data_IF_052579869276
#
_entry.id   IF_052579869276
#
_cell.length_a   1.000
_cell.length_b   1.000
_cell.length_c   1.000
_cell.angle_alpha   90.00
_cell.angle_beta   90.00
_cell.angle_gamma   90.00
#
_symmetry.space_group_name_H-M   'P 1'
#
loop_
_entity.id
_entity.type
_entity.pdbx_description
1 polymer ?
#
# COMPACT_ATOMS: atom_id res chain seq x y z
N UNK A 1 -40.28 47.56 40.61
CA UNK A 1 -42.24 47.56 40.84
C UNK A 1 -42.44 46.23 40.20
N UNK A 2 -42.31 45.45 40.93
CA UNK A 2 -43.61 44.62 41.93
C UNK A 2 -43.36 43.17 41.34
N UNK A 3 -42.62 42.06 42.11
CA UNK A 3 -43.56 41.39 43.23
C UNK A 3 -44.41 40.28 42.62
N UNK A 4 -44.00 39.30 43.27
CA UNK A 4 -44.89 38.01 44.03
C UNK A 4 -44.51 36.76 43.33
N UNK A 5 -44.33 35.62 44.02
CA UNK A 5 -44.20 34.32 45.16
C UNK A 5 -45.36 33.69 44.74
N UNK A 6 -45.53 32.65 45.15
CA UNK A 6 -46.17 31.58 45.54
C UNK A 6 -45.90 30.40 44.70
N UNK A 7 -44.89 29.25 46.01
CA UNK A 7 -44.99 28.39 47.06
C UNK A 7 -45.96 27.92 46.70
N UNK A 8 -45.64 26.67 47.05
CA UNK A 8 -46.65 25.13 47.32
C UNK A 8 -45.75 23.63 47.40
N UNK A 9 -45.43 23.17 47.76
CA UNK A 9 -45.67 22.26 49.06
C UNK A 9 -46.45 20.80 48.54
N UNK A 10 -45.87 20.02 48.86
CA UNK A 10 -46.44 18.77 49.27
C UNK A 10 -45.84 17.20 49.10
N UNK A 11 -44.75 16.70 50.05
CA UNK A 11 -45.00 15.78 50.13
C UNK A 11 -46.09 14.77 50.77
N UNK A 12 -46.06 13.31 50.40
CA UNK A 12 -45.01 12.47 50.82
C UNK A 12 -45.06 10.90 50.87
N UNK A 13 -43.72 10.52 50.84
CA UNK A 13 -43.86 9.20 51.53
C UNK A 13 -44.77 7.82 51.10
N UNK A 14 -43.76 6.57 50.58
CA UNK A 14 -44.41 5.51 51.21
C UNK A 14 -43.57 4.80 51.07
N UNK A 15 -42.55 4.50 52.27
CA UNK A 15 -41.51 3.25 52.38
C UNK A 15 -42.31 1.57 52.31
N UNK A 16 -41.56 0.96 52.11
CA UNK A 16 -42.20 -0.61 52.11
C UNK A 16 -40.49 -1.25 52.20
N UNK A 17 -40.06 -1.28 53.01
CA UNK A 17 -39.14 -2.51 53.66
C UNK A 17 -39.51 -3.75 53.36
N UNK A 18 -39.13 -4.60 52.74
CA UNK A 18 -38.93 -5.69 53.38
C UNK A 18 -37.53 -6.39 53.12
N UNK A 19 -37.04 -6.95 53.90
CA UNK A 19 -36.09 -7.82 54.90
C UNK A 19 -36.42 -9.01 54.87
N UNK A 20 -36.03 -10.35 54.27
CA UNK A 20 -35.60 -11.78 54.76
C UNK A 20 -34.06 -12.34 54.07
N UNK A 21 -33.21 -12.54 55.36
CA UNK A 21 -32.78 -13.23 56.33
C UNK A 21 -32.49 -14.76 55.11
N UNK A 22 -31.35 -14.59 55.54
CA UNK A 22 -30.37 -15.93 55.89
C UNK A 22 -30.56 -17.32 55.30
N UNK A 23 -29.74 -17.96 54.63
CA UNK A 23 -28.95 -19.15 55.24
C UNK A 23 -27.38 -19.42 54.52
N UNK A 24 -26.66 -19.46 55.73
CA UNK A 24 -25.49 -19.83 55.56
C UNK A 24 -25.43 -21.75 55.22
N UNK A 25 -24.96 -21.91 54.12
CA UNK A 25 -23.97 -23.14 54.42
C UNK A 25 -22.44 -22.97 53.71
N UNK A 26 -21.97 -23.04 55.17
CA UNK A 26 -20.32 -23.84 54.74
C UNK A 26 -20.09 -24.96 54.33
N UNK A 27 -19.49 -25.33 53.29
CA UNK A 27 -18.83 -26.19 52.68
C UNK A 27 -17.64 -26.13 52.12
N UNK A 28 -16.12 -26.20 53.38
CA UNK A 28 -15.12 -26.24 52.78
C UNK A 28 -14.57 -27.76 51.81
N UNK A 29 -14.22 -27.25 50.54
CA UNK A 29 -13.63 -28.28 50.03
C UNK A 29 -12.37 -27.52 49.19
N UNK A 30 -10.81 -27.46 49.79
CA UNK A 30 -9.81 -27.71 49.05
C UNK A 30 -9.76 -27.16 47.73
N UNK A 31 -9.08 -25.87 47.23
CA UNK A 31 -7.61 -25.59 46.93
C UNK A 31 -7.99 -26.41 45.29
N UNK A 32 -8.05 -25.91 44.20
CA UNK A 32 -7.41 -25.68 43.08
C UNK A 32 -7.52 -24.38 42.19
N UNK A 33 -6.53 -23.37 42.72
CA UNK A 33 -6.07 -22.15 41.74
C UNK A 33 -6.42 -22.49 40.53
N UNK A 34 -6.93 -22.27 40.26
CA UNK A 34 -7.06 -21.90 38.61
C UNK A 34 -7.04 -20.58 38.71
N UNK A 35 -5.82 -20.28 38.23
CA UNK A 35 -5.20 -18.51 37.66
C UNK A 35 -6.33 -17.97 36.37
N UNK A 36 -6.50 -16.68 37.02
CA UNK A 36 -7.39 -16.27 36.11
C UNK A 36 -7.41 -16.11 34.87
N UNK A 37 -7.21 -16.55 33.88
CA UNK A 37 -7.52 -16.11 32.55
C UNK A 37 -7.97 -15.07 32.22
N UNK A 38 -7.15 -13.82 32.48
CA UNK A 38 -7.55 -12.80 31.64
C UNK A 38 -7.11 -13.00 30.26
N UNK A 39 -7.93 -12.73 29.24
CA UNK A 39 -8.22 -12.36 27.53
C UNK A 39 -6.57 -11.66 27.59
N UNK A 40 -5.58 -11.87 27.64
CA UNK A 40 -4.74 -11.45 26.99
C UNK A 40 -4.81 -11.57 25.27
N UNK A 41 -5.11 -10.70 24.57
CA UNK A 41 -5.24 -10.75 23.60
C UNK A 41 -4.44 -10.74 23.12
N UNK A 42 -4.10 -12.02 22.77
CA UNK A 42 -2.80 -12.90 22.05
C UNK A 42 -3.06 -12.91 20.84
N UNK A 43 -3.11 -11.89 19.37
CA UNK A 43 -3.13 -12.11 18.47
C UNK A 43 -1.82 -12.81 17.98
N UNK A 44 -2.53 -14.06 17.38
CA UNK A 44 -1.72 -15.41 17.03
C UNK A 44 -1.46 -14.49 15.44
N UNK A 45 0.20 -13.83 15.54
CA UNK A 45 0.40 -13.73 13.81
C UNK A 45 0.62 -15.12 13.53
N UNK A 46 -0.18 -15.24 12.32
CA UNK A 46 -0.18 -16.12 11.30
C UNK A 46 1.22 -16.30 10.86
N UNK A 47 2.45 -16.72 10.88
CA UNK A 47 3.66 -16.71 10.87
C UNK A 47 3.83 -16.81 9.51
N UNK A 48 3.98 -16.02 8.70
CA UNK A 48 4.42 -16.04 7.29
C UNK A 48 4.07 -14.49 6.76
N UNK A 49 3.56 -13.77 7.50
CA UNK A 49 3.41 -12.21 7.04
C UNK A 49 4.14 -11.27 7.96
N UNK A 50 4.45 -9.97 8.00
CA UNK A 50 5.06 -8.89 8.21
C UNK A 50 3.46 -8.16 8.50
N UNK A 51 3.38 -8.07 9.48
CA UNK A 51 2.27 -7.34 10.67
C UNK A 51 1.95 -6.13 9.82
N UNK A 52 0.67 -5.79 9.18
CA UNK A 52 0.28 -4.65 8.32
C UNK A 52 0.49 -3.75 9.57
N UNK A 53 1.11 -2.26 9.17
CA UNK A 53 0.89 -1.59 9.96
C UNK A 53 0.15 -0.11 9.44
N UNK A 54 -0.28 0.53 9.96
CA UNK A 54 -1.25 1.86 9.38
C UNK A 54 -0.19 2.60 9.62
N UNK A 55 0.24 3.42 8.78
CA UNK A 55 1.10 4.53 9.56
C UNK A 55 0.71 5.84 8.33
N UNK A 56 1.31 7.15 8.80
CA UNK A 56 0.67 8.47 8.69
C UNK A 56 1.37 8.99 6.85
N UNK A 57 2.42 8.29 6.37
CA UNK A 57 3.65 8.80 5.45
C UNK A 57 4.16 7.40 5.31
N UNK A 58 4.52 7.06 4.40
CA UNK A 58 4.81 5.91 4.02
C UNK A 58 6.37 6.45 3.59
N UNK A 59 7.55 5.68 4.38
CA UNK A 59 8.84 6.04 3.99
C UNK A 59 8.81 5.55 3.03
N UNK A 60 10.32 6.01 2.33
CA UNK A 60 11.48 5.27 1.36
C UNK A 60 12.10 3.85 1.52
N UNK A 61 11.82 3.02 0.48
CA UNK A 61 12.46 1.51 1.03
C UNK A 61 13.79 1.77 1.64
N UNK A 62 14.48 1.08 1.89
CA UNK A 62 15.56 0.75 2.72
C UNK A 62 16.82 0.82 1.43
N UNK A 63 16.00 0.55 0.30
CA UNK A 63 17.36 0.06 -0.54
C UNK A 63 17.82 1.77 -1.58
N UNK A 64 16.91 2.92 -1.34
CA UNK A 64 16.51 3.97 -2.21
C UNK A 64 17.26 5.08 -1.17
N UNK A 65 18.02 4.87 0.22
CA UNK A 65 18.95 6.08 1.48
C UNK A 65 19.79 6.57 0.79
N UNK A 66 20.34 6.05 -0.83
CA UNK A 66 21.45 7.03 -1.68
C UNK A 66 21.14 7.57 -2.47
N UNK A 67 19.79 8.65 -2.77
CA UNK A 67 19.08 8.88 -4.25
C UNK A 67 19.22 8.39 -5.28
N UNK A 68 17.69 8.19 -5.49
CA UNK A 68 17.53 8.01 -7.40
C UNK A 68 17.80 7.06 -8.03
N UNK A 69 18.89 5.98 -7.36
CA UNK A 69 19.30 4.42 -8.25
C UNK A 69 18.88 3.72 -7.46
N UNK A 70 17.83 2.64 -7.95
CA UNK A 70 16.96 1.60 -7.14
C UNK A 70 18.00 0.51 -7.64
N UNK A 71 17.76 -0.34 -6.71
CA UNK A 71 19.13 -1.72 -7.33
C UNK A 71 18.34 -2.66 -8.17
N UNK A 72 19.10 -3.04 -8.72
CA UNK A 72 18.55 -4.24 -10.00
C UNK A 72 18.00 -5.49 -9.22
N UNK A 73 16.86 -6.46 -9.88
CA UNK A 73 15.78 -7.27 -9.46
C UNK A 73 16.49 -8.13 -10.41
N UNK A 74 15.84 -9.53 -9.95
CA UNK A 74 15.56 -10.40 -10.83
C UNK A 74 14.83 -10.39 -11.83
N UNK A 75 14.84 -10.71 -13.23
CA UNK A 75 14.19 -10.56 -14.44
C UNK A 75 14.24 -9.07 -14.90
N UNK A 76 15.37 -8.26 -14.12
CA UNK A 76 15.32 -7.13 -15.08
C UNK A 76 16.40 -7.68 -16.30
N UNK A 77 16.29 -6.51 -17.46
CA UNK A 77 16.46 -6.78 -18.73
C UNK A 77 17.55 -5.73 -18.56
N UNK A 78 18.71 -6.07 -18.88
CA UNK A 78 20.04 -4.97 -18.95
C UNK A 78 20.66 -5.28 -20.66
N UNK A 79 21.21 -4.09 -20.83
CA UNK A 79 21.61 -3.80 -21.96
C UNK A 79 23.21 -3.02 -21.76
N UNK A 80 24.51 -4.14 -21.27
CA UNK A 80 26.01 -3.92 -21.51
C UNK A 80 26.61 -3.19 -22.67
N UNK A 81 26.82 -2.43 -22.23
CA UNK A 81 27.88 -1.52 -23.32
C UNK A 81 29.54 -1.57 -23.11
N UNK A 82 30.55 -1.76 -23.76
CA UNK A 82 32.08 -1.74 -23.61
C UNK A 82 32.48 -1.00 -24.28
N UNK A 83 32.67 0.70 -24.02
CA UNK A 83 33.52 1.55 -24.50
C UNK A 83 34.38 0.72 -25.96
N UNK A 84 34.63 1.06 -27.40
CA UNK A 84 35.26 0.48 -28.07
C UNK A 84 35.47 -1.15 -28.31
N UNK A 85 34.35 -1.30 -27.29
CA UNK A 85 34.76 -3.50 -27.79
C UNK A 85 33.32 -3.57 -27.76
N UNK A 86 32.86 -3.37 -29.04
CA UNK A 86 31.45 -3.77 -29.41
C UNK A 86 30.85 -5.51 -29.70
N UNK A 87 32.51 -6.00 -29.33
CA UNK A 87 32.04 -7.58 -29.12
C UNK A 87 31.90 -7.96 -28.03
N UNK A 88 31.52 -7.03 -26.73
CA UNK A 88 31.40 -7.68 -25.76
C UNK A 88 30.28 -6.50 -25.32
N UNK A 89 29.36 -6.00 -25.93
CA UNK A 89 28.04 -5.32 -26.09
C UNK A 89 26.91 -6.78 -25.82
N UNK A 90 26.27 -6.38 -24.94
CA UNK A 90 25.21 -7.46 -24.58
C UNK A 90 23.83 -7.11 -24.27
N UNK A 91 23.15 -7.72 -24.74
CA UNK A 91 21.58 -7.45 -23.78
C UNK A 91 21.67 -8.76 -22.98
N UNK A 92 21.52 -9.14 -21.53
CA UNK A 92 21.09 -9.75 -20.86
C UNK A 92 20.58 -9.94 -19.67
N UNK A 93 19.93 -10.62 -19.35
CA UNK A 93 18.65 -10.49 -18.06
C UNK A 93 19.14 -11.40 -17.03
N UNK A 94 18.60 -10.80 -15.93
CA UNK A 94 19.00 -11.01 -14.33
C UNK A 94 18.35 -12.32 -14.19
N UNK A 95 19.19 -13.10 -14.07
CA UNK A 95 18.65 -14.50 -13.60
C UNK A 95 17.56 -14.79 -12.55
N UNK A 96 17.01 -15.83 -12.00
CA UNK A 96 16.13 -15.33 -10.72
C UNK A 96 17.13 -15.92 -9.52
N UNK A 97 18.13 -16.28 -9.66
CA UNK A 97 18.99 -16.42 -8.81
C UNK A 97 20.08 -14.93 -8.29
N UNK A 98 19.39 -14.00 -9.46
CA UNK A 98 19.66 -12.49 -9.20
C UNK A 98 21.17 -12.54 -9.73
N UNK A 99 21.58 -13.19 -10.73
CA UNK A 99 22.97 -13.15 -11.75
C UNK A 99 22.84 -12.67 -12.84
N UNK A 100 23.60 -12.41 -13.90
CA UNK A 100 24.04 -11.98 -15.07
C UNK A 100 25.05 -12.57 -15.76
N UNK A 101 25.35 -13.04 -16.75
CA UNK A 101 26.11 -13.78 -17.87
C UNK A 101 26.53 -13.14 -18.60
N UNK A 102 28.02 -12.99 -18.58
CA UNK A 102 28.88 -11.84 -19.63
C UNK A 102 30.12 -12.89 -20.09
N UNK A 103 30.75 -12.22 -21.67
CA UNK A 103 31.68 -12.63 -22.15
C UNK A 103 33.06 -12.86 -21.67
N UNK A 104 33.88 -13.68 -21.51
CA UNK A 104 35.26 -14.00 -20.79
C UNK A 104 35.30 -13.43 -19.22
N UNK A 105 33.85 -12.83 -18.51
CA UNK A 105 34.26 -12.61 -16.53
C UNK A 105 33.20 -14.07 -16.66
N UNK A 106 32.75 -14.45 -17.54
CA UNK A 106 31.34 -15.35 -16.51
C UNK A 106 29.97 -14.83 -16.59
N UNK A 107 29.82 -15.44 -14.73
CA UNK A 107 28.52 -15.04 -13.80
C UNK A 107 28.71 -14.10 -12.63
N UNK A 108 27.93 -13.51 -12.60
CA UNK A 108 28.26 -12.20 -11.77
C UNK A 108 27.20 -11.51 -11.26
N UNK A 109 26.64 -11.29 -9.70
CA UNK A 109 25.74 -11.04 -9.10
C UNK A 109 25.25 -9.45 -9.02
N UNK A 110 24.33 -9.54 -9.73
CA UNK A 110 23.57 -8.34 -10.37
C UNK A 110 22.33 -7.58 -9.61
N UNK A 111 21.48 -8.54 -8.59
CA UNK A 111 20.31 -8.10 -7.96
C UNK A 111 21.19 -7.72 -6.54
N UNK A 112 20.56 -6.86 -6.62
CA UNK A 112 20.68 -5.88 -4.99
C UNK A 112 22.11 -4.81 -5.00
N UNK A 113 22.20 -4.97 -6.41
CA UNK A 113 23.24 -3.69 -6.72
C UNK A 113 22.60 -2.93 -7.62
N UNK A 114 22.74 -1.43 -7.02
CA UNK A 114 22.92 -0.25 -8.03
C UNK A 114 23.52 -0.52 -9.90
N UNK A 115 23.21 -0.09 -10.32
CA UNK A 115 23.56 0.21 -12.03
C UNK A 115 25.21 0.62 -11.97
N UNK A 116 25.31 1.66 -11.51
CA UNK A 116 26.40 2.17 -10.89
C UNK A 116 27.62 1.20 -10.33
N UNK A 117 27.31 0.59 -8.88
CA UNK A 117 28.17 -0.49 -8.68
C UNK A 117 28.23 -2.10 -9.33
N UNK A 118 27.15 -2.06 -10.10
CA UNK A 118 27.28 -3.46 -11.60
C UNK A 118 28.22 -2.53 -12.22
N UNK A 119 28.03 -1.44 -12.85
CA UNK A 119 29.15 -1.32 -14.40
C UNK A 119 30.86 -0.92 -13.33
N UNK A 120 31.16 -0.81 -12.27
CA UNK A 120 32.71 -0.45 -11.48
C UNK A 120 32.56 -2.08 -11.58
N UNK A 121 32.04 -3.14 -11.07
CA UNK A 121 32.41 -4.27 -10.35
C UNK A 121 32.44 -4.89 -11.90
N UNK A 122 32.03 -4.61 -12.93
CA UNK A 122 32.09 -5.26 -14.41
C UNK A 122 33.53 -4.24 -15.42
N UNK A 123 34.01 -3.49 -14.45
CA UNK A 123 34.51 -2.84 -15.07
C UNK A 123 36.50 -3.76 -14.65
N UNK A 124 36.29 -3.64 -12.95
CA UNK A 124 37.10 -4.48 -12.51
C UNK A 124 37.28 -5.74 -12.93
N UNK A 125 36.19 -6.53 -12.98
CA UNK A 125 36.49 -7.95 -13.63
C UNK A 125 37.29 -7.87 -15.71
N UNK A 126 36.60 -7.06 -16.15
CA UNK A 126 37.33 -6.89 -17.23
C UNK A 126 38.83 -6.47 -17.14
N UNK A 127 38.88 -5.50 -16.20
CA UNK A 127 40.38 -4.63 -15.98
C UNK A 127 41.50 -5.86 -15.64
N UNK A 128 40.81 -6.87 -14.79
CA UNK A 128 41.91 -7.42 -14.60
C UNK A 128 42.45 -8.88 -15.29
N UNK A 129 42.01 -8.65 -16.03
CA UNK A 129 42.70 -9.85 -17.28
C UNK A 129 42.95 -9.60 -18.65
N UNK A 130 41.86 -8.51 -19.02
CA UNK A 130 41.38 -8.93 -20.82
C UNK A 130 41.65 -7.26 -21.34
N UNK A 131 40.97 -6.27 -20.40
CA UNK A 131 41.13 -4.73 -20.93
C UNK A 131 41.73 -4.00 -20.36
N UNK A 132 42.35 -3.00 -21.01
CA UNK A 132 43.66 -1.62 -19.82
C UNK A 132 42.45 -0.98 -19.72
N UNK A 133 41.64 -0.64 -18.86
CA UNK A 133 41.07 0.80 -18.31
C UNK A 133 39.38 0.57 -19.15
N UNK A 134 38.72 -0.45 -19.15
CA UNK A 134 37.27 -0.54 -19.53
C UNK A 134 36.88 0.49 -18.59
N UNK A 135 35.84 0.71 -20.18
CA UNK A 135 34.11 1.71 -19.67
C UNK A 135 33.20 1.16 -20.20
N UNK A 136 32.25 0.90 -19.02
CA UNK A 136 31.26 0.25 -19.09
C UNK A 136 29.90 0.80 -18.31
N UNK A 137 29.10 1.03 -19.66
CA UNK A 137 27.82 1.73 -19.24
C UNK A 137 26.92 0.37 -19.83
N UNK A 138 25.94 0.86 -18.42
CA UNK A 138 24.20 -0.67 -18.22
C UNK A 138 23.62 0.45 -18.56
N UNK A 139 21.95 0.13 -19.21
CA UNK A 139 20.96 0.62 -19.23
C UNK A 139 19.99 0.13 -19.69
N UNK A 140 19.34 0.22 -18.31
CA UNK A 140 18.15 -0.61 -17.81
C UNK A 140 16.87 -1.03 -18.93
N UNK A 141 16.80 -1.85 -19.68
CA UNK A 141 15.69 -1.72 -21.03
C UNK A 141 14.53 -2.31 -20.52
N UNK A 142 14.18 -3.11 -18.86
CA UNK A 142 12.89 -3.53 -19.11
C UNK A 142 13.13 -3.49 -17.01
N UNK A 143 12.72 -3.41 -16.26
CA UNK A 143 12.88 -3.49 -15.18
C UNK A 143 10.93 -4.27 -14.26
N UNK A 144 11.70 -5.31 -13.68
CA UNK A 144 10.55 -5.85 -13.07
C UNK A 144 10.23 -5.00 -11.47
N UNK A 145 11.65 -4.82 -11.29
CA UNK A 145 11.55 -4.13 -9.50
C UNK A 145 10.69 -2.59 -9.78
N UNK A 146 10.31 -2.21 -11.12
CA UNK A 146 9.95 -0.41 -11.09
C UNK A 146 8.77 -0.65 -11.63
N UNK A 147 7.77 -1.66 -11.29
CA UNK A 147 6.62 -2.22 -11.95
C UNK A 147 5.42 -1.49 -10.36
N UNK A 148 4.24 -0.56 -10.39
CA UNK A 148 3.22 -0.74 -9.11
C UNK A 148 2.20 -1.33 -9.48
N UNK A 149 1.28 -2.23 -8.64
CA UNK A 149 -0.28 -2.31 -8.84
C UNK A 149 -1.29 -1.73 -8.30
N UNK A 150 -2.10 -1.19 -9.56
CA UNK A 150 -3.15 -0.26 -9.13
C UNK A 150 -4.13 -0.74 -9.45
N UNK A 151 -4.97 -0.97 -8.19
CA UNK A 151 -6.31 -1.70 -8.35
C UNK A 151 -7.93 -0.92 -7.52
N UNK A 152 -8.95 -1.59 -7.80
CA UNK A 152 -9.99 -0.74 -7.24
C UNK A 152 -10.36 -0.12 -7.94
N UNK A 153 -11.17 0.68 -7.41
CA UNK A 153 -12.26 2.26 -8.33
C UNK A 153 -11.42 2.92 -9.34
N UNK A 154 -10.74 2.59 -10.20
CA UNK A 154 -10.12 3.13 -10.99
C UNK A 154 -10.52 2.77 -12.45
N UNK A 155 -10.02 3.87 -13.58
CA UNK A 155 -10.80 3.27 -14.73
C UNK A 155 -10.14 1.50 -15.73
N UNK A 156 -8.94 1.62 -15.20
CA UNK A 156 -8.12 0.56 -15.82
C UNK A 156 -7.26 0.04 -14.15
N UNK A 157 -7.67 -0.90 -13.76
CA UNK A 157 -6.79 -1.62 -12.75
C UNK A 157 -5.75 -2.26 -13.66
N UNK A 158 -4.50 -2.59 -13.09
CA UNK A 158 -3.55 -3.40 -13.46
C UNK A 158 -1.87 -3.08 -12.90
N UNK A 159 -1.10 -3.54 -13.59
CA UNK A 159 0.59 -3.68 -13.16
C UNK A 159 1.09 -2.26 -14.27
N UNK A 160 1.29 -1.46 -13.86
CA UNK A 160 2.11 -0.18 -14.70
C UNK A 160 3.52 0.08 -14.08
N UNK A 161 4.36 -0.06 -15.44
CA UNK A 161 5.57 0.54 -15.09
C UNK A 161 5.70 1.77 -14.44
N UNK A 162 6.87 1.98 -13.42
CA UNK A 162 6.69 3.32 -12.94
C UNK A 162 8.62 3.73 -12.53
N UNK A 163 8.65 5.44 -13.39
CA UNK A 163 10.02 5.71 -13.36
C UNK A 163 10.05 6.10 -11.61
N UNK A 164 11.67 6.29 -11.21
CA UNK A 164 12.36 6.27 -10.08
C UNK A 164 11.71 7.80 -9.02
N UNK A 165 11.04 8.67 -10.05
CA UNK A 165 10.82 9.97 -9.70
C UNK A 165 8.99 10.17 -9.47
N UNK A 166 8.41 9.05 -10.11
CA UNK A 166 6.88 8.73 -10.05
C UNK A 166 6.18 9.70 -8.51
N UNK A 167 4.97 9.62 -8.70
CA UNK A 167 4.14 10.18 -7.47
C UNK A 167 3.01 9.24 -7.53
N UNK A 168 1.79 9.56 -6.80
CA UNK A 168 0.80 8.75 -6.19
C UNK A 168 -0.42 9.50 -7.59
N UNK A 169 0.06 10.66 -7.94
CA UNK A 169 -0.77 11.07 -8.71
C UNK A 169 -0.50 10.86 -10.54
N UNK A 170 0.67 10.25 -10.50
CA UNK A 170 1.02 9.67 -11.99
C UNK A 170 0.19 7.96 -11.83
N UNK A 171 0.41 7.64 -10.81
CA UNK A 171 -0.28 6.17 -10.39
C UNK A 171 -1.29 6.13 -10.95
N UNK A 172 -2.34 6.96 -10.52
CA UNK A 172 -3.62 7.47 -10.73
C UNK A 172 -3.96 7.74 -11.72
N UNK A 173 -2.78 8.63 -12.76
CA UNK A 173 -2.83 9.27 -14.22
C UNK A 173 -2.85 7.94 -15.28
N UNK A 174 -2.01 6.71 -14.50
CA UNK A 174 -1.39 5.70 -15.54
C UNK A 174 -3.10 4.52 -15.78
N UNK A 175 -3.16 4.63 -14.42
CA UNK A 175 -4.69 3.96 -14.64
C UNK A 175 -5.88 4.34 -15.13
N UNK A 176 -5.83 5.69 -15.34
CA UNK A 176 -6.63 6.23 -16.67
C UNK A 176 -7.54 7.27 -15.32
N UNK A 177 -7.20 7.44 -13.97
CA UNK A 177 -7.99 8.20 -13.25
C UNK A 177 -9.39 6.96 -12.52
N UNK A 178 -9.90 7.99 -11.38
CA UNK A 178 -11.18 7.27 -10.69
C UNK A 178 -12.01 6.92 -11.88
N UNK A 179 -12.99 5.43 -11.56
CA UNK A 179 -13.83 5.76 -11.76
C UNK A 179 -14.79 6.08 -11.84
N UNK A 180 -16.36 6.00 -11.75
CA UNK A 180 -17.67 6.72 -11.11
C UNK A 180 -17.91 6.61 -9.77
N UNK A 181 -17.66 5.70 -9.16
CA UNK A 181 -17.57 5.25 -7.71
C UNK A 181 -16.50 5.29 -6.80
N UNK A 182 -15.30 5.62 -7.45
CA UNK A 182 -14.06 5.79 -7.24
C UNK A 182 -13.84 6.94 -5.46
N UNK A 183 -13.52 6.87 -4.60
CA UNK A 183 -13.01 7.97 -3.64
C UNK A 183 -11.62 8.50 -3.94
N UNK A 184 -11.75 9.99 -3.83
CA UNK A 184 -10.58 10.01 -4.20
C UNK A 184 -10.14 10.13 -2.73
N UNK A 185 -10.52 10.57 -1.87
CA UNK A 185 -10.19 10.63 -0.36
C UNK A 185 -9.72 9.44 0.74
N UNK A 186 -9.99 8.17 -0.33
CA UNK A 186 -10.06 7.16 0.74
C UNK A 186 -8.62 6.00 -0.69
N UNK A 187 -7.68 6.85 -0.78
CA UNK A 187 -6.81 5.99 -1.92
C UNK A 187 -5.43 5.37 -0.85
N UNK A 188 -5.08 3.87 -0.51
CA UNK A 188 -4.49 3.23 0.55
C UNK A 188 -3.43 2.98 -0.59
N UNK A 189 -1.61 2.88 0.29
CA UNK A 189 -1.20 2.77 -0.77
C UNK A 189 -0.17 1.62 0.26
N UNK A 190 -0.29 0.30 -0.30
CA UNK A 190 0.95 -0.57 0.84
C UNK A 190 2.34 -0.31 0.80
N UNK A 191 3.15 -0.57 1.14
CA UNK A 191 4.72 -0.87 1.02
C UNK A 191 5.03 -1.67 1.47
N UNK A 192 6.50 -2.39 1.14
CA UNK A 192 6.94 -3.54 1.46
C UNK A 192 8.01 -2.30 1.91
N UNK A 193 8.46 -2.46 3.21
CA UNK A 193 9.81 -1.84 3.90
C UNK A 193 10.66 -3.03 5.04
N UNK A 194 11.77 -3.61 4.74
CA UNK A 194 11.90 -4.69 5.15
C UNK A 194 10.96 -5.95 4.74
N UNK A 195 10.70 -6.45 6.50
CA UNK A 195 9.85 -7.50 6.96
C UNK A 195 8.41 -7.02 6.86
N UNK A 196 8.40 -5.66 7.35
CA UNK A 196 6.99 -5.13 7.24
C UNK A 196 6.08 -4.74 6.07
N UNK A 197 4.92 -4.98 6.59
CA UNK A 197 4.26 -4.38 5.29
C UNK A 197 3.42 -3.25 5.52
N UNK A 198 3.76 -1.61 5.30
CA UNK A 198 3.34 -0.43 5.73
C UNK A 198 2.15 -0.07 4.90
N UNK A 199 1.37 0.36 5.54
CA UNK A 199 -0.20 1.18 4.55
C UNK A 199 0.02 2.62 5.20
N UNK A 200 -0.57 3.29 4.02
CA UNK A 200 -0.72 4.57 4.21
C UNK A 200 -2.45 5.19 3.69
N UNK A 201 -2.93 5.83 4.04
CA UNK A 201 -4.44 6.64 2.97
C UNK A 201 -4.17 7.93 2.97
N UNK A 202 -4.22 8.33 1.46
CA UNK A 202 -4.25 9.59 1.05
C UNK A 202 -5.43 10.03 0.15
N UNK A 203 -5.28 11.47 0.77
CA UNK A 203 -6.56 12.09 0.14
C UNK A 203 -6.30 13.24 -0.99
N UNK A 204 -6.48 12.57 -2.45
CA UNK A 204 -6.22 12.75 -3.46
C UNK A 204 -6.50 14.24 -3.81
N UNK A 205 -7.92 14.46 -3.20
CA UNK A 205 -8.28 15.49 -3.54
C UNK A 205 -7.84 17.18 -3.23
N UNK A 206 -7.77 16.52 -1.71
CA UNK A 206 -6.75 17.65 -1.04
C UNK A 206 -4.85 17.40 -1.02
N UNK A 207 -4.62 16.60 -2.09
CA UNK A 207 -3.14 16.78 -2.73
C UNK A 207 -3.34 17.65 -3.88
N UNK A 208 -4.08 17.42 -4.54
CA UNK A 208 -4.94 18.13 -5.84
C UNK A 208 -4.98 19.53 -5.52
N UNK A 209 -5.43 19.91 -4.56
CA UNK A 209 -5.74 21.07 -3.94
C UNK A 209 -4.64 21.73 -3.53
N UNK A 210 -3.24 21.25 -3.77
CA UNK A 210 -1.81 21.67 -2.80
C UNK A 210 -1.91 21.49 -1.17
N UNK A 211 -2.77 20.98 -0.49
CA UNK A 211 -3.20 21.19 0.82
C UNK A 211 -2.32 20.54 1.64
N UNK A 212 -2.26 18.60 0.89
CA UNK A 212 -1.08 17.97 1.22
C UNK A 212 -0.02 16.92 0.34
N UNK A 213 0.93 16.81 0.46
CA UNK A 213 2.31 16.40 -0.12
C UNK A 213 1.52 15.52 -0.94
N UNK A 214 2.20 15.22 -2.52
CA UNK A 214 2.03 14.76 -3.23
C UNK A 214 3.02 13.04 -2.97
N UNK A 215 2.73 12.07 -2.39
CA UNK A 215 4.20 11.24 -1.82
C UNK A 215 4.76 10.92 -2.88
N UNK A 216 5.52 10.19 -2.99
CA UNK A 216 6.71 9.40 -4.27
C UNK A 216 6.03 7.70 -3.89
N UNK A 217 5.56 7.27 -4.80
CA UNK A 217 5.52 5.68 -5.33
C UNK A 217 6.84 5.11 -5.87
N UNK A 218 6.57 4.00 -5.46
CA UNK A 218 8.21 3.19 -5.55
C UNK A 218 7.34 1.91 -5.95
N UNK A 219 8.46 0.71 -6.66
CA UNK A 219 8.56 -0.28 -7.69
C UNK A 219 8.05 -1.35 -6.33
N UNK A 220 7.10 -1.85 -6.43
CA UNK A 220 6.19 -2.87 -5.59
C UNK A 220 5.08 -2.32 -4.77
N UNK A 221 4.86 -1.33 -4.86
CA UNK A 221 4.00 -0.23 -4.46
C UNK A 221 2.40 -1.17 -5.11
N UNK A 222 1.91 -1.18 -3.90
CA UNK A 222 0.31 -1.24 -4.31
C UNK A 222 -0.70 -0.41 -3.94
N UNK A 223 -1.34 0.43 -4.91
CA UNK A 223 -2.18 1.77 -4.75
C UNK A 223 -3.57 0.87 -4.70
N UNK A 224 -4.45 1.05 -4.21
CA UNK A 224 -5.76 0.57 -3.99
C UNK A 224 -6.93 1.91 -3.80
N UNK A 225 -7.42 2.12 -4.90
CA UNK A 225 -8.63 2.88 -4.80
C UNK A 225 -9.93 2.31 -3.75
N UNK A 226 -10.43 2.91 -3.24
CA UNK A 226 -11.71 2.46 -2.49
C UNK A 226 -12.97 3.10 -2.74
N UNK A 227 -13.87 2.04 -3.01
CA UNK A 227 -16.04 2.80 -3.82
C UNK A 227 -16.26 3.76 -2.50
N UNK A 228 -16.60 4.83 -2.58
CA UNK A 228 -17.10 6.07 -2.06
C UNK A 228 -18.85 5.29 -2.19
N UNK A 229 -18.92 5.21 -0.61
CA UNK A 229 -20.84 4.98 -0.65
C UNK A 229 -21.59 5.60 -1.12
N UNK A 230 -21.39 7.32 -0.92
CA UNK A 230 -22.08 8.48 -1.67
C UNK A 230 -22.54 8.15 -3.11
N UNK A 231 -21.48 7.75 -3.69
CA UNK A 231 -21.43 7.66 -5.35
C UNK A 231 -22.16 6.92 -5.47
N UNK A 232 -21.78 5.31 -4.75
CA UNK A 232 -23.04 4.49 -5.28
C UNK A 232 -24.08 4.40 -5.06
N UNK A 233 -24.37 4.80 -4.16
CA UNK A 233 -25.91 4.99 -3.55
C UNK A 233 -26.96 6.23 -4.65
N UNK A 234 -26.09 7.37 -5.24
CA UNK A 234 -26.44 8.61 -5.80
C UNK A 234 -26.46 7.45 -7.69
N UNK A 235 -25.81 7.13 -8.16
CA UNK A 235 -25.58 5.87 -9.37
C UNK A 235 -26.59 5.23 -9.47
N UNK A 236 -26.86 3.89 -8.19
CA UNK A 236 -28.15 3.62 -8.08
C UNK A 236 -29.29 4.37 -8.18
N UNK A 237 -29.62 5.35 -7.73
CA UNK A 237 -30.99 6.60 -7.38
C UNK A 237 -31.08 6.65 -8.81
N UNK A 238 -30.19 7.25 -10.04
CA UNK A 238 -29.61 7.80 -11.00
C UNK A 238 -30.30 6.67 -12.22
N UNK A 239 -30.10 5.34 -11.59
CA UNK A 239 -30.56 4.41 -12.72
C UNK A 239 -31.74 4.01 -12.18
N UNK A 240 -32.22 3.80 -10.85
CA UNK A 240 -34.04 3.99 -10.53
C UNK A 240 -34.67 4.82 -11.40
N UNK A 241 -34.64 5.85 -11.66
CA UNK A 241 -35.06 6.95 -12.08
C UNK A 241 -34.82 6.90 -13.22
N UNK A 242 -34.03 6.72 -14.47
CA UNK A 242 -33.84 6.13 -15.35
C UNK A 242 -34.70 4.77 -15.91
N UNK A 243 -34.63 4.22 -15.37
CA UNK A 243 -35.78 3.08 -16.35
C UNK A 243 -37.10 3.17 -15.73
N UNK A 244 -37.54 4.49 -14.50
CA UNK A 244 -38.70 4.95 -14.49
C UNK A 244 -39.40 5.80 -15.72
N UNK A 245 -37.91 6.89 -16.68
CA UNK A 245 -38.69 7.47 -16.99
C UNK A 245 -38.60 6.63 -18.42
N UNK A 246 -37.71 5.80 -18.81
CA UNK A 246 -37.95 5.38 -20.03
C UNK A 246 -39.42 4.27 -20.43
N UNK A 247 -40.16 4.08 -18.82
CA UNK A 247 -41.41 2.73 -18.70
C UNK A 247 -42.24 4.11 -18.84
N UNK A 248 -42.03 5.51 -18.51
CA UNK A 248 -43.03 6.30 -19.01
C UNK A 248 -43.21 6.67 -20.33
N UNK A 249 -42.43 6.43 -20.81
CA UNK A 249 -42.01 6.96 -22.45
C UNK A 249 -42.72 5.57 -23.50
N UNK A 250 -43.54 4.29 -22.74
CA UNK A 250 -43.83 3.50 -23.48
C UNK A 250 -45.68 3.49 -23.34
N UNK A 251 -46.19 3.99 -22.05
CA UNK A 251 -47.70 4.29 -21.87
C UNK A 251 -48.34 5.43 -22.46
N UNK A 252 -46.89 6.00 -23.78
CA UNK A 252 -47.61 6.77 -24.72
C UNK A 252 -48.50 6.97 -26.23
N UNK A 253 -48.20 5.48 -26.18
CA UNK A 253 -48.50 5.20 -27.47
C UNK A 253 -50.40 5.32 -28.16
N UNK A 254 -51.02 5.80 -28.74
CA UNK A 254 -52.40 5.15 -28.51
C UNK A 254 -52.77 4.26 -29.54
#
# INVERSE_FOLDING_TARGET
MGILEGSGAGMPALLVLLALSACASSSSSSTSSVDALQPTSSSTALAGGGALRMVKDLPAPQNTQNGSEQPLSANDVLEVSVFQVDNLNRTVQVDAGGQISLPLIGTMTAAGKTVRQLEKDIETAYGAKYLQSPDVTIFVKESIGQRITVDGEVNRAGIYPVSSSASLLDAIALAGGFNAVGDAGKVFVYRNVGQNKLVANYNVEEIRAGKNRNPRIYGGDVVVVFASKSKIAMNNLKDALGLASSAARIAVIP
#
